data_IF_021337343815
#
_entry.id   IF_021337343815
#
_cell.length_a   1.000
_cell.length_b   1.000
_cell.length_c   1.000
_cell.angle_alpha   90.00
_cell.angle_beta   90.00
_cell.angle_gamma   90.00
#
_symmetry.space_group_name_H-M   'P 1'
#
loop_
_entity.id
_entity.type
_entity.pdbx_description
1 polymer ?
#
# COMPACT_ATOMS: atom_id res chain seq x y z
N UNK A 1 -28.64 5.37 -13.77
CA UNK A 1 -28.02 4.78 -12.77
C UNK A 1 -27.37 3.73 -13.31
N UNK A 2 -28.35 2.63 -14.30
CA UNK A 2 -28.00 1.81 -14.82
C UNK A 2 -26.90 2.58 -16.13
N UNK A 3 -27.09 3.01 -16.76
CA UNK A 3 -26.10 3.64 -17.59
C UNK A 3 -24.47 3.63 -17.23
N UNK A 4 -24.30 4.70 -15.74
CA UNK A 4 -23.12 4.48 -15.56
C UNK A 4 -22.28 3.12 -14.98
N UNK A 5 -22.96 2.22 -14.26
CA UNK A 5 -22.72 0.96 -14.39
C UNK A 5 -22.95 0.10 -15.38
N UNK A 6 -23.04 0.54 -16.66
CA UNK A 6 -22.97 -0.04 -17.84
C UNK A 6 -21.20 0.55 -18.23
N UNK A 7 -21.04 1.50 -18.10
CA UNK A 7 -19.88 2.42 -18.57
C UNK A 7 -18.55 1.60 -17.85
N UNK A 8 -18.68 1.59 -16.62
CA UNK A 8 -17.73 1.20 -15.66
C UNK A 8 -17.50 -0.09 -16.03
N UNK A 9 -18.34 -1.30 -16.56
CA UNK A 9 -18.35 -2.56 -16.61
C UNK A 9 -17.03 -2.57 -17.80
N UNK A 10 -17.54 -2.14 -18.98
CA UNK A 10 -17.13 -1.42 -20.10
C UNK A 10 -15.62 -1.07 -20.23
N UNK A 11 -15.25 -0.05 -19.44
CA UNK A 11 -14.11 0.32 -18.66
C UNK A 11 -13.25 -1.32 -17.84
N UNK A 12 -13.94 -1.44 -16.97
CA UNK A 12 -13.11 -2.47 -16.48
C UNK A 12 -12.80 -4.01 -17.50
N UNK A 13 -13.31 -4.51 -18.15
CA UNK A 13 -13.05 -4.71 -19.53
C UNK A 13 -11.87 -4.83 -20.26
N UNK A 14 -12.00 -3.05 -20.55
CA UNK A 14 -10.81 -2.50 -21.71
C UNK A 14 -9.22 -2.75 -20.82
N UNK A 15 -9.46 -2.59 -19.47
CA UNK A 15 -8.35 -2.45 -18.37
C UNK A 15 -8.04 -4.07 -18.40
N UNK A 16 -8.62 -4.84 -18.18
CA UNK A 16 -8.24 -6.20 -18.29
C UNK A 16 -7.56 -7.11 -19.41
N UNK A 17 -7.47 -6.39 -20.31
CA UNK A 17 -6.98 -6.70 -21.65
C UNK A 17 -5.80 -6.14 -22.07
N UNK A 18 -4.78 -5.40 -21.08
CA UNK A 18 -3.66 -4.62 -20.74
C UNK A 18 -3.07 -5.34 -19.91
N UNK A 19 -1.69 -5.30 -20.09
CA UNK A 19 -0.71 -5.77 -19.23
C UNK A 19 -1.14 -4.74 -18.16
N UNK A 20 -0.97 -5.78 -17.02
CA UNK A 20 -0.23 -4.75 -15.52
C UNK A 20 0.63 -5.23 -14.63
N UNK A 21 1.46 -4.22 -14.72
CA UNK A 21 2.62 -4.07 -14.31
C UNK A 21 2.97 -3.90 -12.73
N UNK A 22 3.12 -4.76 -12.32
CA UNK A 22 3.26 -4.35 -10.50
C UNK A 22 4.88 -3.30 -10.64
N UNK A 23 4.51 -2.60 -9.61
CA UNK A 23 5.77 -1.80 -9.20
C UNK A 23 5.70 -1.40 -7.79
N UNK A 24 5.54 -2.63 -7.23
CA UNK A 24 5.94 -3.55 -5.89
C UNK A 24 7.29 -4.19 -5.50
N UNK A 25 7.98 -3.74 -4.73
CA UNK A 25 8.57 -4.91 -4.45
C UNK A 25 8.07 -5.99 -3.24
N UNK A 26 8.13 -7.52 -3.55
CA UNK A 26 8.06 -8.26 -2.44
C UNK A 26 8.76 -7.49 -0.94
N UNK A 27 7.96 -7.67 0.19
CA UNK A 27 8.60 -7.03 1.34
C UNK A 27 8.36 -8.29 2.63
N UNK A 28 9.56 -7.93 3.06
CA UNK A 28 10.31 -8.78 4.09
C UNK A 28 11.55 -8.14 5.01
N UNK A 29 12.12 -8.37 6.07
CA UNK A 29 13.21 -8.41 6.83
C UNK A 29 14.38 -7.84 5.95
N UNK A 30 14.37 -8.06 5.04
CA UNK A 30 15.97 -7.84 4.08
C UNK A 30 15.34 -6.93 2.91
N UNK A 31 14.30 -6.47 2.70
CA UNK A 31 13.79 -5.47 1.90
C UNK A 31 15.14 -4.00 2.00
N UNK A 32 15.20 -3.72 0.76
CA UNK A 32 15.84 -2.62 1.06
C UNK A 32 15.16 -1.40 1.93
N UNK A 33 16.11 -0.50 2.95
CA UNK A 33 15.64 0.65 3.72
C UNK A 33 16.73 1.53 4.28
N UNK A 34 16.31 3.05 4.43
CA UNK A 34 17.35 3.72 5.02
C UNK A 34 18.22 2.96 6.15
N UNK A 35 19.66 2.73 6.60
CA UNK A 35 20.39 2.38 7.22
C UNK A 35 20.03 2.94 8.67
N UNK A 36 19.37 3.88 8.78
CA UNK A 36 18.37 3.91 9.94
C UNK A 36 17.89 4.03 10.46
N UNK A 37 16.90 2.80 10.07
CA UNK A 37 15.45 2.07 10.54
C UNK A 37 15.92 0.42 10.41
N UNK A 38 15.12 0.01 11.77
CA UNK A 38 15.02 -0.97 12.41
C UNK A 38 14.56 -2.19 11.10
N UNK A 39 15.07 -3.35 10.78
CA UNK A 39 14.36 -4.21 10.23
C UNK A 39 12.76 -4.25 10.14
N UNK A 40 11.96 -5.13 9.68
CA UNK A 40 10.56 -5.52 9.94
C UNK A 40 10.69 -6.45 10.97
N UNK A 41 9.72 -5.71 11.64
CA UNK A 41 9.97 -7.58 12.66
C UNK A 41 8.52 -8.16 12.32
N UNK A 42 8.54 -9.00 12.74
CA UNK A 42 6.67 -9.86 12.34
C UNK A 42 6.95 -10.78 13.40
N UNK A 43 5.39 -11.18 13.84
CA UNK A 43 5.19 -12.36 14.92
C UNK A 43 3.78 -12.18 14.37
N UNK A 44 4.03 -14.01 14.59
CA UNK A 44 2.78 -14.98 13.90
C UNK A 44 2.16 -15.48 15.07
N UNK A 45 0.60 -14.77 15.50
CA UNK A 45 -0.39 -16.02 16.47
C UNK A 45 -0.46 -16.81 15.24
N UNK A 46 -0.55 -18.25 15.87
CA UNK A 46 -0.56 -19.38 15.21
C UNK A 46 -2.02 -19.97 16.19
N UNK A 47 -2.36 -21.16 15.06
CA UNK A 47 -3.83 -21.63 15.59
C UNK A 47 -3.22 -22.87 16.58
N UNK A 48 -1.58 -23.07 16.91
CA UNK A 48 -1.68 -23.83 18.22
C UNK A 48 -1.69 -22.89 19.53
N UNK A 49 -1.41 -21.66 19.29
CA UNK A 49 -1.56 -20.55 20.76
C UNK A 49 -3.57 -19.89 20.75
N UNK A 50 -3.56 -19.55 19.51
CA UNK A 50 -5.05 -18.81 19.01
C UNK A 50 -5.84 -19.49 18.44
N UNK A 51 -7.74 -19.28 18.19
CA UNK A 51 -8.42 -19.71 17.31
C UNK A 51 -8.13 -18.60 15.97
N UNK A 52 -7.30 -18.27 15.97
CA UNK A 52 -7.11 -17.32 14.17
C UNK A 52 -5.35 -17.39 14.21
N UNK A 53 -5.11 -17.58 12.84
CA UNK A 53 -3.52 -17.10 12.26
C UNK A 53 -3.76 -15.39 11.99
N UNK A 54 -3.40 -14.84 12.59
CA UNK A 54 -2.60 -13.51 12.31
C UNK A 54 -1.11 -13.06 12.78
N UNK A 55 -1.32 -12.13 11.81
CA UNK A 55 0.35 -11.35 11.94
C UNK A 55 0.55 -9.75 12.14
N UNK A 56 1.38 -9.59 13.13
CA UNK A 56 1.63 -8.36 14.30
C UNK A 56 2.95 -7.98 13.15
N UNK A 57 3.09 -6.46 12.23
CA UNK A 57 4.00 -6.32 11.60
C UNK A 57 4.59 -4.31 12.75
N UNK A 58 5.67 -4.76 12.32
CA UNK A 58 6.21 -3.56 12.89
C UNK A 58 7.71 -2.82 12.41
N UNK A 59 7.03 -1.84 11.46
CA UNK A 59 8.09 -1.08 10.33
C UNK A 59 8.04 0.17 10.40
N UNK A 60 8.77 1.25 9.99
CA UNK A 60 8.18 2.45 9.61
C UNK A 60 7.69 2.56 7.91
N UNK A 61 6.94 3.78 8.16
CA UNK A 61 5.92 3.64 7.15
C UNK A 61 6.98 3.88 5.63
N UNK A 62 8.30 4.61 5.55
CA UNK A 62 8.79 4.70 4.81
C UNK A 62 9.92 3.30 4.39
N UNK A 63 9.52 2.15 4.45
CA UNK A 63 10.47 1.06 4.28
C UNK A 63 9.56 0.40 2.98
N UNK A 64 10.42 -0.21 2.06
CA UNK A 64 9.87 -0.96 1.14
C UNK A 64 9.20 0.12 -0.08
N UNK A 65 8.27 -0.49 -0.62
CA UNK A 65 8.10 0.86 -1.95
C UNK A 65 6.58 1.56 -0.99
N UNK A 66 6.99 2.46 -1.08
CA UNK A 66 6.05 3.44 -0.03
C UNK A 66 5.63 4.82 -1.36
N UNK A 67 4.62 5.62 -0.27
CA UNK A 67 4.84 6.96 -0.54
C UNK A 67 5.42 7.77 0.67
N UNK A 68 5.73 9.20 0.17
CA UNK A 68 6.14 10.40 0.40
C UNK A 68 5.04 11.13 0.52
N UNK A 69 4.64 11.91 1.29
CA UNK A 69 3.78 12.88 1.21
C UNK A 69 4.19 14.26 1.72
N UNK A 70 3.77 15.26 2.13
CA UNK A 70 4.47 16.34 2.32
C UNK A 70 5.06 16.77 3.63
N UNK A 71 4.21 15.87 4.15
CA UNK A 71 4.88 15.92 6.03
C UNK A 71 5.86 15.44 6.39
N UNK A 72 6.29 14.57 5.34
CA UNK A 72 7.19 13.78 5.60
C UNK A 72 8.46 15.06 5.42
N UNK A 73 8.61 16.12 5.04
CA UNK A 73 9.81 16.96 4.78
C UNK A 73 9.25 18.40 5.56
N UNK A 74 7.93 18.60 5.61
CA UNK A 74 7.33 19.74 6.44
C UNK A 74 6.52 19.66 7.39
N UNK A 75 7.12 20.26 8.55
CA UNK A 75 6.26 20.07 9.84
C UNK A 75 4.62 20.57 9.24
N UNK A 76 4.57 21.37 8.71
CA UNK A 76 2.81 22.32 8.47
C UNK A 76 2.42 21.37 6.98
N UNK A 77 2.90 20.37 6.48
CA UNK A 77 2.59 19.58 5.41
C UNK A 77 1.61 18.58 5.69
N UNK A 78 0.66 18.19 4.51
CA UNK A 78 -0.03 17.35 4.21
C UNK A 78 0.20 15.70 4.55
N UNK A 79 -0.82 15.02 5.83
CA UNK A 79 -0.35 13.95 6.30
C UNK A 79 -1.21 13.02 5.44
N UNK A 80 -0.96 11.60 4.90
CA UNK A 80 -0.95 10.52 4.68
C UNK A 80 -3.04 10.31 4.28
N UNK A 81 -4.03 10.45 5.51
CA UNK A 81 -4.65 10.35 5.74
C UNK A 81 -5.33 11.55 5.13
N UNK A 82 -4.92 12.72 4.86
CA UNK A 82 -5.51 13.89 4.29
C UNK A 82 -5.49 13.91 2.47
N UNK A 83 -5.13 12.82 1.59
CA UNK A 83 -4.94 12.46 0.34
C UNK A 83 -6.22 12.17 -0.12
N UNK A 84 -6.91 12.94 -1.25
CA UNK A 84 -7.97 12.84 -1.61
C UNK A 84 -8.06 11.71 -2.62
N UNK A 85 -9.27 10.92 -2.55
CA UNK A 85 -8.69 9.40 -3.55
C UNK A 85 -8.74 9.91 -4.92
N UNK A 86 -8.88 10.71 -5.62
CA UNK A 86 -9.00 11.28 -7.09
C UNK A 86 -7.41 11.34 -7.21
N UNK A 87 -6.10 11.99 -6.33
CA UNK A 87 -5.02 12.30 -6.63
C UNK A 87 -4.14 11.16 -6.67
N UNK A 88 -4.94 9.89 -6.22
CA UNK A 88 -3.94 8.72 -5.86
C UNK A 88 -4.16 8.12 -7.75
N UNK A 89 -4.98 8.63 -8.78
CA UNK A 89 -4.98 8.28 -9.79
C UNK A 89 -4.73 9.13 -10.72
N UNK A 90 -3.57 8.94 -11.55
CA UNK A 90 -3.37 9.97 -12.21
C UNK A 90 -4.00 10.19 -14.00
N UNK A 91 -4.46 10.73 -14.80
CA UNK A 91 -4.75 11.26 -16.11
C UNK A 91 -3.91 10.77 -17.00
#
# INVERSE_FOLDING_TARGET
MEVLVKMINKLIEELKKLEWVDLTHSFDENSHRWKGFKPLKKIILDFNEYPVKAHEYTFLGQYGTHIDVPAHVDPDGMTLDKIELKRIVKE
#
